data_IF_847475042007
#
_entry.id   IF_847475042007
#
_cell.length_a   1.000
_cell.length_b   1.000
_cell.length_c   1.000
_cell.angle_alpha   90.00
_cell.angle_beta   90.00
_cell.angle_gamma   90.00
#
_symmetry.space_group_name_H-M   'P 1'
#
loop_
_entity.id
_entity.type
_entity.pdbx_description
1 polymer ?
#
# COMPACT_ATOMS: atom_id res chain seq x y z
N UNK A 1 3.60 25.81 1.15
CA UNK A 1 4.12 24.87 2.04
C UNK A 1 4.89 23.85 0.94
N UNK A 2 6.01 23.75 1.00
CA UNK A 2 6.28 22.45 0.42
C UNK A 2 5.59 21.10 0.53
N UNK A 3 5.08 19.87 -0.74
CA UNK A 3 4.43 19.04 -0.52
C UNK A 3 5.01 17.95 -0.03
N UNK A 4 5.49 17.09 0.81
CA UNK A 4 6.71 16.08 1.17
C UNK A 4 5.82 15.02 0.01
N UNK A 5 6.25 14.67 -0.62
CA UNK A 5 5.94 13.36 -1.91
C UNK A 5 7.46 12.15 -1.19
N UNK A 6 6.60 10.90 -0.86
CA UNK A 6 7.22 10.28 -0.65
C UNK A 6 7.06 9.32 -2.26
N UNK A 7 8.48 8.82 -2.95
CA UNK A 7 7.94 8.08 -3.84
C UNK A 7 8.60 6.68 -3.60
N UNK A 8 7.78 5.77 -3.80
CA UNK A 8 7.94 4.39 -3.07
C UNK A 8 8.18 3.47 -4.59
N UNK A 9 9.62 2.90 -4.36
CA UNK A 9 9.86 1.23 -5.13
C UNK A 9 8.38 0.27 -5.76
N UNK A 10 8.67 -0.34 -6.79
CA UNK A 10 7.36 -1.39 -6.85
C UNK A 10 7.46 -2.21 -6.06
N UNK A 11 8.51 -2.57 -4.84
CA UNK A 11 8.98 -3.59 -4.31
C UNK A 11 9.47 -2.72 -3.19
N UNK A 12 8.77 -3.24 -1.78
CA UNK A 12 9.00 -3.04 -0.64
C UNK A 12 8.50 -3.52 0.42
N UNK A 13 9.50 -3.74 1.67
CA UNK A 13 9.38 -4.70 2.52
C UNK A 13 8.38 -4.23 3.48
N UNK A 14 7.54 -4.44 4.08
CA UNK A 14 6.75 -3.90 5.07
C UNK A 14 6.08 -4.98 5.88
N UNK A 15 6.28 -4.82 7.49
CA UNK A 15 6.01 -5.85 8.78
C UNK A 15 6.53 -7.40 8.21
N UNK A 16 8.04 -7.61 7.70
CA UNK A 16 8.11 -8.62 7.62
C UNK A 16 8.15 -9.22 5.88
N UNK A 17 6.97 -8.75 5.37
CA UNK A 17 6.62 -9.25 3.83
C UNK A 17 7.17 -8.68 2.74
N UNK A 18 7.62 -9.14 1.87
CA UNK A 18 7.55 -8.73 0.31
C UNK A 18 6.41 -7.95 -0.43
N UNK A 19 6.10 -6.70 -0.13
CA UNK A 19 5.12 -6.08 -1.19
C UNK A 19 5.24 -6.22 -2.78
N UNK A 20 4.55 -6.47 -3.50
CA UNK A 20 4.93 -5.65 -4.90
C UNK A 20 3.80 -5.07 -5.42
N UNK A 21 3.78 -4.13 -5.89
CA UNK A 21 3.00 -2.96 -6.61
C UNK A 21 3.22 -2.80 -7.77
N UNK A 22 1.92 -2.43 -8.39
CA UNK A 22 2.16 -2.64 -9.48
C UNK A 22 3.03 -1.17 -10.39
N UNK A 23 3.52 -0.15 -10.13
CA UNK A 23 3.97 0.37 -10.62
C UNK A 23 4.92 1.21 -9.31
N UNK A 24 5.81 2.37 -9.74
CA UNK A 24 6.49 3.17 -8.13
C UNK A 24 4.93 4.17 -7.83
N UNK A 25 5.23 4.55 -6.83
CA UNK A 25 3.56 4.99 -6.16
C UNK A 25 4.38 6.45 -5.40
N UNK A 26 3.52 7.48 -5.83
CA UNK A 26 3.86 8.58 -5.23
C UNK A 26 2.66 9.17 -3.79
N UNK A 27 3.17 9.11 -3.02
CA UNK A 27 2.19 9.15 -1.71
C UNK A 27 2.59 10.45 -1.29
N UNK A 28 1.33 11.85 -0.88
CA UNK A 28 1.19 12.61 -0.11
C UNK A 28 1.65 12.67 1.17
N UNK A 29 2.54 12.73 2.01
CA UNK A 29 2.53 12.57 3.35
C UNK A 29 1.65 13.68 4.10
N UNK A 30 0.24 14.20 2.95
CA UNK A 30 -0.69 14.34 3.98
C UNK A 30 -1.40 13.43 4.08
N UNK A 31 -1.96 12.32 3.82
CA UNK A 31 -3.03 11.85 3.81
C UNK A 31 -2.48 10.27 4.30
N UNK A 32 -3.70 9.66 4.93
CA UNK A 32 -2.43 8.11 5.70
C UNK A 32 -3.14 7.27 4.21
N UNK A 33 -1.43 7.03 3.74
CA UNK A 33 -1.64 5.38 3.21
C UNK A 33 -1.83 4.45 3.59
N UNK A 34 -2.39 3.07 2.71
CA UNK A 34 -2.67 1.74 3.38
C UNK A 34 -1.87 0.66 2.26
N UNK A 35 -1.44 0.24 2.62
CA UNK A 35 -0.57 -0.95 1.87
C UNK A 35 -2.08 -2.31 1.73
N UNK A 36 -2.74 -2.05 0.74
CA UNK A 36 -3.40 -3.38 1.17
C UNK A 36 -3.42 -4.31 -0.13
N UNK A 37 -4.26 -5.95 0.21
CA UNK A 37 -3.72 -7.50 -0.44
C UNK A 37 -4.80 -7.11 -1.94
N UNK A 38 -3.79 -6.78 -2.92
CA UNK A 38 -4.69 -7.19 -4.45
C UNK A 38 -4.94 -8.49 -4.77
N UNK A 39 -5.84 -8.58 -4.22
CA UNK A 39 -7.03 -10.27 -4.65
C UNK A 39 -7.15 -10.71 -5.96
N UNK A 40 -7.17 -9.09 -6.94
CA UNK A 40 -7.25 -9.37 -8.72
C UNK A 40 -6.01 -9.76 -9.41
N UNK A 41 -4.51 -9.28 -8.52
CA UNK A 41 -2.75 -9.30 -9.18
C UNK A 41 -3.52 -10.94 -8.85
N UNK A 42 -2.35 -11.20 -10.31
CA UNK A 42 -1.86 -13.07 -10.10
C UNK A 42 -0.56 -12.67 -10.62
N UNK A 43 0.15 -13.06 -10.00
CA UNK A 43 1.87 -13.30 -10.60
C UNK A 43 1.76 -14.09 -11.76
N UNK A 44 3.19 -14.16 -12.40
CA UNK A 44 3.03 -14.70 -13.85
C UNK A 44 3.80 -15.60 -13.27
N UNK A 45 4.63 -15.78 -12.24
CA UNK A 45 5.51 -16.95 -11.20
C UNK A 45 4.83 -16.98 -10.11
N UNK A 46 4.37 -17.99 -9.54
CA UNK A 46 3.66 -18.13 -8.33
C UNK A 46 4.92 -17.90 -7.35
N UNK A 47 5.09 -16.89 -6.82
CA UNK A 47 6.10 -16.61 -5.70
C UNK A 47 4.99 -16.32 -4.22
N UNK A 48 5.49 -17.44 -3.31
CA UNK A 48 4.59 -17.23 -1.75
C UNK A 48 5.63 -16.34 -1.15
N UNK A 49 6.18 -15.50 -1.28
CA UNK A 49 7.11 -14.61 -0.47
C UNK A 49 6.95 -13.27 -0.75
N UNK A 50 6.18 -13.03 -1.88
CA UNK A 50 6.02 -11.94 -2.20
C UNK A 50 4.01 -11.90 -2.68
N UNK A 51 3.32 -10.72 -1.94
CA UNK A 51 2.30 -10.36 -1.61
C UNK A 51 1.94 -9.37 -3.04
N UNK A 52 1.02 -9.83 -3.65
CA UNK A 52 0.64 -8.16 -4.28
C UNK A 52 -0.53 -6.97 -3.58
N UNK A 53 0.10 -5.96 -3.69
CA UNK A 53 -0.55 -4.35 -3.22
C UNK A 53 -1.12 -3.59 -4.30
N UNK A 54 -1.84 -2.86 -3.47
CA UNK A 54 -2.16 -1.10 -3.50
C UNK A 54 -1.99 -0.37 -2.69
N UNK A 55 -1.70 0.57 -3.19
CA UNK A 55 -2.00 1.83 -1.73
C UNK A 55 -2.89 2.55 -2.17
N UNK A 56 -3.98 2.35 -1.13
CA UNK A 56 -4.83 3.22 -0.93
C UNK A 56 -5.18 5.05 0.05
N UNK A 57 -5.57 5.98 -0.48
CA UNK A 57 -5.22 6.92 0.32
C UNK A 57 -6.31 7.50 1.10
N UNK A 58 -6.49 7.39 2.45
CA UNK A 58 -7.62 8.22 3.15
C UNK A 58 -7.74 9.76 3.63
N UNK A 59 -8.65 10.69 3.21
CA UNK A 59 -8.64 11.83 3.29
C UNK A 59 -9.61 12.16 3.99
N UNK A 60 -10.47 11.16 4.39
CA UNK A 60 -11.52 11.18 5.77
C UNK A 60 -11.49 10.29 6.46
N UNK A 61 -12.26 10.16 7.65
CA UNK A 61 -12.23 9.40 8.55
C UNK A 61 -13.37 7.97 8.02
N UNK A 62 -14.30 8.62 7.00
CA UNK A 62 -15.52 7.63 6.55
C UNK A 62 -14.26 6.93 5.27
N UNK A 63 -13.49 7.25 4.67
CA UNK A 63 -12.30 6.28 3.55
C UNK A 63 -11.67 5.66 4.73
N UNK A 64 -11.42 6.26 6.22
CA UNK A 64 -10.42 5.30 6.89
C UNK A 64 -11.11 4.24 7.16
N UNK A 65 -12.14 4.23 7.74
CA UNK A 65 -13.41 3.39 7.86
C UNK A 65 -13.30 2.08 7.14
N UNK A 66 -13.82 2.62 6.09
CA UNK A 66 -14.37 1.53 4.75
C UNK A 66 -13.13 0.46 4.24
N UNK A 67 -11.70 1.55 4.50
CA UNK A 67 -10.34 0.62 4.00
C UNK A 67 -10.40 -0.75 5.15
N UNK A 68 -10.24 -0.26 6.45
CA UNK A 68 -9.99 -1.17 7.81
C UNK A 68 -10.94 -2.10 7.25
N UNK A 69 -12.55 -1.92 6.99
CA UNK A 69 -13.23 -2.53 7.29
C UNK A 69 -13.36 -3.57 6.09
N UNK A 70 -12.95 -3.24 4.87
CA UNK A 70 -12.88 -4.23 3.65
C UNK A 70 -12.02 -4.64 2.97
N UNK A 71 -10.72 -4.35 3.37
CA UNK A 71 -9.69 -4.69 2.63
C UNK A 71 -8.79 -5.21 3.79
N UNK A 72 -7.95 -5.98 3.61
CA UNK A 72 -6.58 -6.98 3.93
C UNK A 72 -5.60 -5.90 4.18
N UNK A 73 -5.39 -5.23 5.29
CA UNK A 73 -4.48 -3.88 5.07
C UNK A 73 -2.94 -4.88 5.58
N UNK A 74 -1.99 -4.75 5.10
CA UNK A 74 -0.64 -5.18 5.17
C UNK A 74 -0.01 -4.13 5.85
N UNK A 75 0.03 -2.96 5.78
CA UNK A 75 0.41 -2.04 6.51
C UNK A 75 0.06 -0.41 6.42
N UNK A 76 0.50 0.21 6.52
CA UNK A 76 1.11 1.79 6.40
C UNK A 76 2.04 2.27 5.41
N UNK A 77 1.98 3.51 5.33
CA UNK A 77 3.26 4.33 5.20
C UNK A 77 4.03 4.31 6.48
N UNK A 78 3.54 4.55 7.94
CA UNK A 78 4.21 4.99 8.51
C UNK A 78 5.27 3.82 8.94
N UNK A 79 5.35 2.37 8.65
CA UNK A 79 5.73 1.00 8.49
C UNK A 79 6.73 0.95 7.80
N UNK A 80 7.19 2.46 6.89
CA UNK A 80 7.97 2.20 6.29
C UNK A 80 9.52 2.69 6.81
#
# INVERSE_FOLDING_TARGET
MEEDWIELPETVRLNGETLVFTGPIRLSSRFKGYAVLDWRRKFDDPDLEKLPAVWLAAETPEQEYLIRKYEVVLGTVADL
#
